data_IF_278174034466
#
_entry.id   IF_278174034466
#
_cell.length_a   1.000
_cell.length_b   1.000
_cell.length_c   1.000
_cell.angle_alpha   90.00
_cell.angle_beta   90.00
_cell.angle_gamma   90.00
#
_symmetry.space_group_name_H-M   'P 1'
#
loop_
_entity.id
_entity.type
_entity.pdbx_description
1 polymer ?
#
# COMPACT_ATOMS: atom_id res chain seq x y z
N UNK A 1 12.85 -8.23 0.59
CA UNK A 1 12.35 -7.41 2.20
C UNK A 1 12.21 -5.85 1.67
N UNK A 2 11.33 -5.77 1.83
CA UNK A 2 10.54 -4.40 1.17
C UNK A 2 10.66 -3.12 2.13
N UNK A 3 11.20 -2.39 1.61
CA UNK A 3 11.14 -0.49 2.31
C UNK A 3 10.01 0.14 1.66
N UNK A 4 8.90 -0.11 1.62
CA UNK A 4 7.83 0.81 1.48
C UNK A 4 7.77 2.34 2.16
N UNK A 5 7.86 3.39 1.50
CA UNK A 5 8.00 5.70 1.57
C UNK A 5 6.13 5.41 0.57
N UNK A 6 5.68 6.26 2.03
CA UNK A 6 4.71 6.42 1.63
C UNK A 6 4.92 8.15 0.93
N UNK A 7 4.90 8.56 -0.30
CA UNK A 7 5.48 10.15 -1.38
C UNK A 7 4.17 10.87 -1.38
N UNK A 8 4.14 11.90 -1.13
CA UNK A 8 2.92 12.80 -1.12
C UNK A 8 3.62 13.63 -2.34
N UNK A 9 2.80 13.85 -3.34
CA UNK A 9 3.23 15.00 -4.43
C UNK A 9 2.06 15.65 -4.88
N UNK A 10 2.39 16.97 -4.53
CA UNK A 10 1.61 18.09 -4.58
C UNK A 10 1.80 18.70 -6.08
N UNK A 11 1.06 18.85 -7.15
CA UNK A 11 0.49 19.69 -8.49
C UNK A 11 -0.63 20.37 -8.28
N UNK A 12 -0.12 21.32 -9.74
CA UNK A 12 -2.27 21.89 -9.76
C UNK A 12 -3.01 21.05 -10.92
N UNK A 13 -3.78 20.51 -10.42
CA UNK A 13 -4.58 19.33 -11.67
C UNK A 13 -5.99 20.39 -12.13
N UNK A 14 -5.88 19.76 -13.20
CA UNK A 14 -7.43 20.59 -14.24
C UNK A 14 -8.84 19.59 -13.68
N UNK A 15 -9.34 20.44 -13.18
CA UNK A 15 -10.93 19.64 -12.95
C UNK A 15 -11.41 19.51 -13.99
N UNK A 16 -12.26 18.58 -14.31
CA UNK A 16 -13.69 18.20 -15.26
C UNK A 16 -14.36 19.38 -15.64
N UNK A 17 -14.42 20.75 -14.61
CA UNK A 17 -15.23 22.09 -14.79
C UNK A 17 -14.06 22.81 -15.70
N UNK A 18 -13.20 22.69 -15.59
CA UNK A 18 -11.80 23.86 -16.18
C UNK A 18 -11.08 23.96 -15.19
N UNK A 19 -11.44 24.74 -13.85
CA UNK A 19 -10.95 25.13 -12.72
C UNK A 19 -9.84 24.18 -12.41
N UNK A 20 -8.38 24.61 -12.31
CA UNK A 20 -6.89 24.69 -11.61
C UNK A 20 -7.53 24.04 -10.50
N UNK A 21 -6.85 23.62 -9.65
CA UNK A 21 -6.62 22.96 -8.25
C UNK A 21 -5.13 22.42 -7.63
N UNK A 22 -4.85 22.93 -6.75
CA UNK A 22 -3.32 22.03 -5.73
C UNK A 22 -3.94 20.75 -5.30
N UNK A 23 -3.68 19.72 -5.68
CA UNK A 23 -4.05 18.35 -5.27
C UNK A 23 -2.68 18.12 -4.30
N UNK A 24 -2.90 17.41 -3.27
CA UNK A 24 -1.66 16.56 -2.73
C UNK A 24 -2.46 14.76 -2.77
N UNK A 25 -1.58 13.95 -3.51
CA UNK A 25 -1.96 12.92 -3.70
C UNK A 25 -0.66 11.92 -3.40
N UNK A 26 -0.75 10.99 -2.20
CA UNK A 26 0.13 10.00 -1.57
C UNK A 26 0.45 9.02 -2.62
N UNK A 27 1.73 8.38 -3.03
CA UNK A 27 2.11 7.55 -3.86
C UNK A 27 3.01 6.09 -2.95
N UNK A 28 2.70 5.19 -3.03
CA UNK A 28 3.44 4.03 -2.26
C UNK A 28 4.85 3.66 -2.84
N UNK A 29 5.68 3.78 -2.33
CA UNK A 29 7.48 3.48 -3.36
C UNK A 29 8.27 2.61 -2.48
N UNK A 30 8.57 1.31 -3.20
CA UNK A 30 9.45 0.68 -2.64
C UNK A 30 11.25 1.61 -2.69
N UNK A 31 11.43 1.38 -1.81
CA UNK A 31 13.23 2.37 -1.81
C UNK A 31 14.43 1.69 -0.86
N UNK A 32 15.38 2.00 -1.16
CA UNK A 32 16.48 1.54 0.48
C UNK A 32 16.73 2.90 1.55
N UNK A 33 16.54 4.37 0.96
CA UNK A 33 16.63 5.60 1.17
C UNK A 33 15.48 6.23 0.89
N UNK A 34 15.53 7.43 2.09
CA UNK A 34 14.69 8.92 1.53
C UNK A 34 14.52 9.52 0.02
N UNK A 35 15.93 9.35 -0.44
CA UNK A 35 17.04 9.99 -0.58
C UNK A 35 16.17 9.60 -2.23
N UNK A 36 16.33 7.64 -2.40
CA UNK A 36 15.74 7.13 -3.15
C UNK A 36 14.53 7.04 -3.62
N UNK A 37 13.47 7.28 -2.50
CA UNK A 37 12.26 7.46 -2.43
C UNK A 37 11.39 8.51 -3.52
N UNK A 38 12.31 9.65 -3.00
CA UNK A 38 12.34 10.67 -3.68
C UNK A 38 12.78 11.13 -4.76
N UNK A 39 13.98 10.92 -5.44
CA UNK A 39 14.91 10.10 -6.68
C UNK A 39 13.25 9.39 -7.82
N UNK A 40 12.71 8.29 -7.29
CA UNK A 40 12.23 7.31 -8.11
C UNK A 40 10.97 7.99 -8.09
N UNK A 41 10.18 8.61 -6.69
CA UNK A 41 8.54 9.13 -6.64
C UNK A 41 8.69 10.04 -8.08
N UNK A 42 9.87 11.14 -8.13
CA UNK A 42 9.63 11.82 -9.29
C UNK A 42 9.84 11.58 -10.74
N UNK A 43 11.01 9.96 -11.03
CA UNK A 43 11.15 9.65 -12.01
C UNK A 43 9.32 9.17 -12.43
N UNK A 44 8.77 8.33 -11.69
CA UNK A 44 7.59 7.91 -11.91
C UNK A 44 6.26 8.91 -12.06
N UNK A 45 6.04 9.94 -11.93
CA UNK A 45 4.98 10.73 -11.85
C UNK A 45 5.08 11.65 -12.72
N UNK A 46 6.64 12.15 -12.98
CA UNK A 46 6.86 12.92 -14.29
C UNK A 46 6.20 12.90 -15.51
N UNK A 47 6.09 11.21 -16.21
CA UNK A 47 5.14 11.15 -17.39
C UNK A 47 3.71 12.09 -17.15
N UNK A 48 2.79 12.00 -15.58
CA UNK A 48 1.88 12.12 -15.97
C UNK A 48 1.15 13.15 -15.29
N UNK A 49 2.36 14.22 -14.81
CA UNK A 49 1.65 15.63 -14.26
C UNK A 49 2.46 16.55 -15.34
N UNK A 50 1.29 17.45 -16.01
CA UNK A 50 1.49 18.60 -16.55
C UNK A 50 2.09 19.62 -15.71
N UNK A 51 3.62 20.55 -15.54
CA UNK A 51 3.96 21.26 -15.68
C UNK A 51 4.82 21.33 -13.89
N UNK A 52 4.86 22.10 -12.94
CA UNK A 52 5.52 22.30 -11.60
C UNK A 52 5.05 21.13 -10.73
N UNK A 53 5.29 20.57 -9.54
CA UNK A 53 5.40 19.41 -8.93
C UNK A 53 6.35 19.68 -7.57
N UNK A 54 5.75 19.07 -6.61
CA UNK A 54 6.87 19.29 -5.60
C UNK A 54 6.63 18.00 -4.50
N UNK A 55 7.44 17.34 -4.15
CA UNK A 55 7.41 16.71 -3.37
C UNK A 55 7.19 17.02 -1.85
N UNK A 56 6.09 16.78 -1.21
CA UNK A 56 5.56 17.61 -0.11
C UNK A 56 5.66 17.09 1.18
N UNK A 57 5.87 15.48 1.23
CA UNK A 57 5.95 14.38 2.43
C UNK A 57 6.78 13.25 1.68
N UNK A 58 7.53 12.70 2.60
CA UNK A 58 8.13 11.27 2.45
C UNK A 58 8.13 10.57 4.09
N UNK A 59 6.92 9.24 4.10
CA UNK A 59 7.89 8.45 5.49
C UNK A 59 7.32 7.01 4.91
N UNK A 60 8.46 6.55 5.84
CA UNK A 60 8.55 4.93 5.78
C UNK A 60 7.00 4.79 6.09
N UNK A 61 6.23 3.57 5.50
CA UNK A 61 5.22 2.91 5.45
C UNK A 61 5.57 1.45 6.06
N UNK A 62 5.28 1.44 7.23
CA UNK A 62 5.12 -0.24 7.68
C UNK A 62 4.63 -1.02 7.09
N UNK A 63 4.42 -1.78 6.11
CA UNK A 63 3.81 -2.89 5.58
C UNK A 63 4.26 -4.05 5.32
N UNK A 64 3.94 -5.53 6.06
CA UNK A 64 4.37 -6.19 5.87
C UNK A 64 4.27 -6.84 4.88
N UNK A 65 3.04 -7.05 4.39
CA UNK A 65 2.53 -7.55 2.87
C UNK A 65 1.89 -6.81 2.13
N UNK A 66 2.58 -7.01 0.49
CA UNK A 66 1.46 -6.25 -0.44
C UNK A 66 0.65 -7.29 -1.21
N UNK A 67 -0.59 -7.23 -1.51
CA UNK A 67 -0.90 -8.25 -2.91
C UNK A 67 -1.90 -7.76 -3.75
N UNK A 68 -1.47 -7.31 -4.12
CA UNK A 68 -1.92 -6.45 -5.98
C UNK A 68 -2.28 -7.80 -6.65
N UNK A 69 -3.66 -7.67 -7.24
CA UNK A 69 -4.98 -7.95 -8.09
C UNK A 69 -5.11 -6.90 -9.54
N UNK A 70 -4.60 -7.43 -10.04
CA UNK A 70 -4.89 -7.17 -11.59
C UNK A 70 -5.92 -6.11 -11.78
N UNK A 71 -7.59 -6.85 -11.09
CA UNK A 71 -8.74 -6.24 -11.28
C UNK A 71 -8.79 -5.04 -10.61
N UNK A 72 -8.05 -4.76 -9.47
CA UNK A 72 -8.72 -3.67 -8.69
C UNK A 72 -8.01 -2.47 -9.10
N UNK A 73 -8.76 -1.00 -8.52
CA UNK A 73 -8.19 0.23 -9.28
C UNK A 73 -8.10 0.96 -7.63
N UNK A 74 -8.24 0.33 -6.55
CA UNK A 74 -7.76 1.13 -5.44
C UNK A 74 -6.92 -0.08 -4.10
N UNK A 75 -6.43 0.62 -3.06
CA UNK A 75 -5.63 0.16 -2.20
C UNK A 75 -6.36 0.41 -0.46
N UNK A 76 -6.13 -0.97 -0.42
CA UNK A 76 -7.03 -1.38 1.10
C UNK A 76 -5.83 -1.61 2.29
N UNK A 77 -6.03 -0.88 3.31
CA UNK A 77 -5.15 -0.77 4.53
C UNK A 77 -5.97 -2.17 4.90
N UNK A 78 -5.28 -3.28 5.87
CA UNK A 78 -5.84 -4.77 6.29
C UNK A 78 -4.95 -4.56 7.63
N UNK A 79 -5.56 -4.66 8.83
CA UNK A 79 -4.72 -4.51 10.35
C UNK A 79 -4.79 -6.21 10.43
N UNK A 80 -3.50 -6.96 10.17
CA UNK A 80 -3.98 -8.39 10.66
C UNK A 80 -3.37 -8.89 11.71
N UNK A 81 -3.68 -9.57 12.87
CA UNK A 81 -3.84 -9.78 14.20
C UNK A 81 -3.15 -11.35 14.56
N UNK A 82 -1.68 -11.10 14.01
CA UNK A 82 -1.03 -13.08 14.45
C UNK A 82 -1.27 -13.43 15.85
N UNK A 83 -1.96 -14.89 15.89
CA UNK A 83 -2.12 -14.73 17.24
C UNK A 83 -1.22 -16.12 17.84
N UNK A 84 -0.42 -16.07 18.75
CA UNK A 84 0.86 -16.55 19.55
C UNK A 84 0.34 -17.44 20.59
N UNK A 85 0.97 -18.19 20.98
CA UNK A 85 0.79 -18.84 22.71
C UNK A 85 2.13 -18.17 23.53
N UNK A 86 1.67 -17.21 24.30
CA UNK A 86 3.52 -17.19 25.34
C UNK A 86 3.80 -18.22 26.04
N UNK A 87 5.05 -19.00 25.68
CA UNK A 87 5.52 -20.60 26.65
C UNK A 87 5.45 -20.17 27.76
N UNK A 88 5.75 -18.99 28.46
CA UNK A 88 6.33 -18.72 29.63
C UNK A 88 4.72 -18.65 30.61
N UNK A 89 3.43 -17.33 29.73
CA UNK A 89 2.91 -16.88 30.66
C UNK A 89 1.13 -18.21 30.28
N UNK A 90 1.48 -18.62 29.24
CA UNK A 90 0.35 -19.49 28.86
C UNK A 90 -0.79 -18.47 28.08
N UNK A 91 -0.35 -17.32 28.31
CA UNK A 91 -1.52 -16.70 27.13
C UNK A 91 -1.29 -16.03 26.21
N UNK A 92 -2.76 -15.95 25.50
CA UNK A 92 -2.39 -15.26 23.89
C UNK A 92 -1.97 -14.33 23.93
N UNK A 93 -0.38 -14.22 23.05
CA UNK A 93 0.14 -12.89 22.40
C UNK A 93 -0.69 -12.65 20.82
N UNK A 94 -1.19 -11.20 20.53
CA UNK A 94 -1.48 -10.72 19.71
C UNK A 94 -0.50 -9.58 19.01
N UNK A 95 -0.04 -10.20 17.64
CA UNK A 95 1.21 -9.15 17.27
C UNK A 95 -0.02 -8.80 15.93
N UNK A 96 0.24 -7.39 16.16
CA UNK A 96 -0.55 -6.37 15.12
C UNK A 96 0.21 -6.67 13.40
N UNK A 97 0.21 -6.69 12.50
CA UNK A 97 1.06 -6.12 11.16
C UNK A 97 -0.06 -5.40 10.10
N UNK A 98 0.42 -4.52 9.13
CA UNK A 98 -0.72 -3.91 8.40
C UNK A 98 0.03 -4.60 6.60
N UNK A 99 -0.82 -4.71 6.08
CA UNK A 99 -0.90 -5.13 4.65
C UNK A 99 -1.44 -4.02 3.87
N UNK A 100 -1.60 -4.30 2.73
CA UNK A 100 -2.39 -3.46 1.49
C UNK A 100 -2.37 -4.46 0.61
N UNK A 101 -3.65 -4.49 0.11
CA UNK A 101 -4.29 -5.22 -0.87
C UNK A 101 -5.11 -4.16 -1.84
N UNK A 102 -4.71 -4.62 -3.20
CA UNK A 102 -5.43 -3.70 -4.24
C UNK A 102 -6.75 -4.73 -4.43
N UNK A 103 -7.87 -4.17 -4.63
CA UNK A 103 -9.23 -4.31 -4.80
C UNK A 103 -10.03 -3.07 -5.17
N UNK A 104 -11.45 -3.74 -6.22
CA UNK A 104 -11.93 -2.60 -6.46
C UNK A 104 -13.49 -1.69 -5.48
N UNK A 105 -13.57 -2.81 -4.18
CA UNK A 105 -14.37 -2.58 -2.86
C UNK A 105 -13.56 -3.34 -1.95
N UNK A 106 -14.20 -3.53 -0.87
CA UNK A 106 -14.21 -3.62 0.45
C UNK A 106 -14.29 -5.21 0.77
N UNK A 107 -15.43 -5.73 0.08
CA UNK A 107 -15.61 -7.11 -0.09
C UNK A 107 -14.50 -7.97 -0.80
N UNK A 108 -13.79 -7.56 -1.89
CA UNK A 108 -13.09 -8.09 -2.70
C UNK A 108 -11.48 -7.82 -2.38
N UNK A 109 -11.29 -6.62 -1.49
CA UNK A 109 -10.10 -6.73 -0.37
C UNK A 109 -9.80 -7.12 0.49
N UNK A 110 -11.12 -8.20 1.44
CA UNK A 110 -11.15 -8.51 2.35
C UNK A 110 -10.84 -10.27 1.71
N UNK A 111 -11.06 -10.71 0.53
CA UNK A 111 -11.00 -11.88 -0.50
C UNK A 111 -9.43 -11.67 -0.89
N UNK A 112 -8.99 -10.85 -1.25
CA UNK A 112 -7.42 -10.45 -1.56
C UNK A 112 -6.34 -10.45 -0.42
N UNK A 113 -6.98 -10.43 0.69
CA UNK A 113 -6.45 -10.48 1.62
C UNK A 113 -6.23 -12.17 2.51
N UNK A 114 -7.40 -12.69 2.68
CA UNK A 114 -7.29 -13.62 2.54
C UNK A 114 -7.00 -14.92 1.98
N UNK A 115 -6.74 -14.68 1.15
CA UNK A 115 -6.38 -15.27 -0.56
C UNK A 115 -4.43 -15.52 -0.02
N UNK A 116 -4.04 -14.34 -0.32
CA UNK A 116 -2.74 -13.59 -0.10
C UNK A 116 -2.27 -14.62 1.52
N UNK A 117 -2.92 -14.70 1.93
CA UNK A 117 -2.42 -15.35 3.39
C UNK A 117 -3.49 -16.91 3.67
N UNK A 118 -3.13 -17.38 2.60
CA UNK A 118 -3.42 -18.89 2.68
C UNK A 118 -1.87 -19.41 2.36
N UNK A 119 -2.10 -20.44 3.36
CA UNK A 119 -0.44 -21.57 3.59
C UNK A 119 -0.24 -20.78 4.46
N UNK A 120 -0.39 -19.62 5.13
CA UNK A 120 0.18 -19.07 6.50
C UNK A 120 0.35 -20.06 7.55
N UNK A 121 1.04 -20.54 8.17
CA UNK A 121 1.08 -21.50 9.88
C UNK A 121 0.65 -21.15 10.92
N UNK A 122 0.46 -19.67 10.91
CA UNK A 122 0.06 -18.87 12.26
C UNK A 122 -1.61 -18.79 12.06
N UNK A 123 -1.79 -19.02 13.15
CA UNK A 123 -3.10 -18.20 13.75
C UNK A 123 -3.30 -16.77 13.44
N UNK A 124 -4.18 -16.87 12.86
CA UNK A 124 -4.23 -14.73 12.32
C UNK A 124 -6.04 -14.60 12.11
N UNK A 125 -6.55 -13.34 12.78
CA UNK A 125 -7.75 -12.66 12.65
C UNK A 125 -7.16 -11.38 11.84
N UNK A 126 -8.18 -11.18 10.97
CA UNK A 126 -7.96 -9.73 10.31
C UNK A 126 -8.75 -8.77 11.26
N UNK A 127 -8.47 -7.79 12.24
CA UNK A 127 -8.51 -6.39 12.92
C UNK A 127 -9.45 -5.56 12.32
N UNK A 128 -9.21 -4.98 11.04
CA UNK A 128 -9.87 -4.29 10.06
C UNK A 128 -9.78 -3.86 8.87
N UNK A 129 -10.08 -3.53 7.77
CA UNK A 129 -10.19 -3.41 6.27
C UNK A 129 -10.61 -1.92 6.66
N UNK A 130 -9.67 -0.90 5.82
CA UNK A 130 -10.10 0.21 5.35
C UNK A 130 -9.24 0.95 3.99
N UNK A 131 -9.98 1.28 2.85
CA UNK A 131 -9.96 2.38 1.87
C UNK A 131 -8.58 3.14 2.38
N UNK A 132 -7.76 3.38 1.41
CA UNK A 132 -6.75 4.00 1.29
C UNK A 132 -6.74 5.52 0.26
N UNK A 133 -6.18 6.30 0.67
CA UNK A 133 -5.76 7.45 -0.57
C UNK A 133 -4.69 7.38 -1.32
N UNK A 134 -4.15 6.37 -1.36
CA UNK A 134 -3.24 5.94 -2.24
C UNK A 134 -3.71 5.92 -3.81
N UNK A 135 -2.73 6.37 -4.30
CA UNK A 135 -3.08 6.62 -6.05
C UNK A 135 -2.45 4.90 -6.36
N UNK A 136 -1.09 5.21 -6.62
CA UNK A 136 -0.60 4.18 -7.18
C UNK A 136 0.81 3.80 -6.21
N UNK A 137 1.11 2.03 -6.40
CA UNK A 137 2.34 1.64 -5.77
C UNK A 137 3.42 1.14 -6.63
N UNK A 138 4.29 1.58 -6.10
CA UNK A 138 5.79 1.46 -7.68
C UNK A 138 6.52 0.49 -6.60
N UNK A 139 6.82 -1.03 -6.53
CA UNK A 139 7.00 -1.93 -6.00
C UNK A 139 9.17 -1.66 -7.22
N UNK A 140 9.66 -2.17 -6.00
CA UNK A 140 11.10 -2.02 -6.86
C UNK A 140 11.37 -2.35 -8.17
N UNK A 141 11.22 -3.63 -8.26
CA UNK A 141 10.97 -4.23 -9.56
C UNK A 141 9.40 -4.60 -10.22
N UNK A 142 8.81 -5.13 -10.81
CA UNK A 142 7.68 -5.22 -11.61
C UNK A 142 7.48 -6.75 -11.34
N UNK A 143 8.69 -7.61 -11.29
CA UNK A 143 8.92 -8.95 -10.83
C UNK A 143 8.49 -9.15 -9.39
N UNK A 144 8.48 -8.46 -8.34
CA UNK A 144 7.87 -8.02 -7.25
C UNK A 144 6.49 -7.87 -6.63
N UNK A 145 5.68 -7.82 -7.96
CA UNK A 145 4.27 -7.77 -7.41
C UNK A 145 4.27 -9.19 -7.23
N UNK A 146 3.91 -9.55 -5.68
CA UNK A 146 2.86 -10.44 -5.44
C UNK A 146 1.33 -10.53 -5.91
N UNK A 147 1.63 -11.00 -6.89
CA UNK A 147 -0.22 -11.16 -7.67
C UNK A 147 -1.14 -12.08 -7.22
N UNK A 148 -2.10 -11.72 -6.69
CA UNK A 148 -3.36 -13.03 -6.03
C UNK A 148 -4.31 -12.72 -7.36
N UNK A 149 -4.71 -13.93 -7.77
CA UNK A 149 -5.67 -14.15 -8.37
C UNK A 149 -6.76 -14.67 -7.96
N UNK A 150 -8.17 -13.55 -8.03
CA UNK A 150 -9.27 -14.58 -7.26
C UNK A 150 -9.93 -15.54 -8.55
N UNK A 151 -10.55 -16.52 -8.27
CA UNK A 151 -10.94 -17.29 -8.87
C UNK A 151 -12.73 -17.25 -9.05
#
# INVERSE_FOLDING_TARGET
MHNWFECKVSYEKVLENGMQKKVTEPYLVDALSFTEAEARIIEEIKPYISGEFTIADIKRAKLSELFFNDNGDRFFKAKVMFISLDEKSGTEKKTAVQMLAQASDIKEALKVVEKGMEGTLADYTIASLSETTIMDVFPYSEDEKKKVVLV
#
